data_IF_838380891488
#
_entry.id   IF_838380891488
#
_cell.length_a   1.000
_cell.length_b   1.000
_cell.length_c   1.000
_cell.angle_alpha   90.00
_cell.angle_beta   90.00
_cell.angle_gamma   90.00
#
_symmetry.space_group_name_H-M   'P 1'
#
loop_
_entity.id
_entity.type
_entity.pdbx_description
1 polymer ?
#
# COMPACT_ATOMS: atom_id res chain seq x y z
N UNK A 1 -42.99 11.78 -0.68
CA UNK A 1 -41.16 12.18 -0.46
C UNK A 1 -40.97 12.20 0.94
N UNK A 2 -41.76 12.90 1.95
CA UNK A 2 -41.58 12.60 3.32
C UNK A 2 -40.43 11.28 4.17
N UNK A 3 -41.53 10.40 3.68
CA UNK A 3 -41.27 9.54 4.74
C UNK A 3 -39.69 8.18 3.91
N UNK A 4 -39.52 8.89 2.59
CA UNK A 4 -38.15 8.64 1.70
C UNK A 4 -37.48 9.16 2.72
N UNK A 5 -37.35 10.88 2.43
CA UNK A 5 -36.37 11.21 3.00
C UNK A 5 -35.97 10.79 4.43
N UNK A 6 -37.10 10.27 5.10
CA UNK A 6 -36.96 10.21 6.87
C UNK A 6 -36.33 8.47 6.80
N UNK A 7 -36.50 7.84 5.81
CA UNK A 7 -35.98 6.41 6.15
C UNK A 7 -34.42 6.39 5.05
N UNK A 8 -33.68 7.44 4.69
CA UNK A 8 -32.54 7.93 4.13
C UNK A 8 -31.64 8.15 5.38
N UNK A 9 -32.11 9.59 5.94
CA UNK A 9 -31.75 10.10 7.26
C UNK A 9 -31.43 9.00 8.14
N UNK A 10 -32.57 8.41 8.58
CA UNK A 10 -32.48 7.05 9.85
C UNK A 10 -31.19 5.81 8.91
N UNK A 11 -31.26 5.71 7.74
CA UNK A 11 -29.98 4.64 7.31
C UNK A 11 -28.61 5.74 7.18
N UNK A 12 -28.65 6.49 6.96
CA UNK A 12 -26.78 7.30 6.94
C UNK A 12 -27.01 7.51 8.78
N UNK A 13 -27.73 8.05 9.34
CA UNK A 13 -27.59 7.89 11.05
C UNK A 13 -27.29 6.59 11.50
N UNK A 14 -27.49 5.56 11.02
CA UNK A 14 -27.25 3.70 11.47
C UNK A 14 -25.84 3.52 11.12
N UNK A 15 -25.56 3.92 9.84
CA UNK A 15 -24.09 3.94 8.96
C UNK A 15 -23.30 4.49 9.72
N UNK A 16 -23.31 6.09 10.13
CA UNK A 16 -22.17 6.85 10.91
C UNK A 16 -21.96 6.11 12.67
N UNK A 17 -23.07 5.60 12.79
CA UNK A 17 -22.71 5.04 14.43
C UNK A 17 -21.87 4.08 14.21
N UNK A 18 -22.32 2.76 13.76
CA UNK A 18 -21.39 1.29 13.32
C UNK A 18 -20.03 2.52 12.57
N UNK A 19 -19.84 2.99 11.71
CA UNK A 19 -18.58 3.40 11.62
C UNK A 19 -17.81 3.94 12.81
N UNK A 20 -18.24 4.92 13.69
CA UNK A 20 -18.02 5.49 15.08
C UNK A 20 -17.80 4.55 15.97
N UNK A 21 -18.37 3.24 16.12
CA UNK A 21 -17.85 2.38 16.88
C UNK A 21 -17.05 1.46 16.51
N UNK A 22 -16.51 1.33 15.35
CA UNK A 22 -15.84 0.41 14.75
C UNK A 22 -14.35 0.75 15.18
N UNK A 23 -14.58 2.05 14.18
CA UNK A 23 -12.98 3.08 14.90
C UNK A 23 -13.40 2.76 16.61
N UNK A 24 -13.74 3.33 17.15
CA UNK A 24 -13.49 3.43 18.65
C UNK A 24 -13.33 1.81 19.00
N UNK A 25 -13.59 0.68 18.74
CA UNK A 25 -13.26 -1.05 18.68
C UNK A 25 -11.41 -0.68 18.50
N UNK A 26 -10.74 -0.32 17.33
CA UNK A 26 -9.35 -0.93 17.03
C UNK A 26 -8.74 0.77 18.10
N UNK A 27 -9.36 2.03 17.81
CA UNK A 27 -8.47 2.94 18.59
C UNK A 27 -8.50 2.34 19.95
N UNK A 28 -8.98 1.89 20.77
CA UNK A 28 -8.73 1.60 22.14
C UNK A 28 -7.91 0.17 22.48
N UNK A 29 -8.18 -1.02 21.03
CA UNK A 29 -6.84 -1.57 21.19
C UNK A 29 -5.27 -1.28 21.87
N UNK A 30 -4.76 -2.22 22.37
CA UNK A 30 -3.55 -2.01 23.25
C UNK A 30 -2.71 -2.27 21.74
N UNK A 31 -2.49 -3.24 21.38
CA UNK A 31 -2.36 -3.48 19.76
C UNK A 31 -2.10 -2.26 19.33
N UNK A 32 -3.29 -2.12 18.59
CA UNK A 32 -3.33 -0.48 17.80
C UNK A 32 -2.12 0.68 18.46
N UNK A 33 -2.26 0.64 19.74
CA UNK A 33 -1.82 1.67 20.29
C UNK A 33 -0.40 1.50 20.45
N UNK A 34 0.14 0.41 20.37
CA UNK A 34 1.59 0.25 20.13
C UNK A 34 2.50 0.56 19.00
N UNK A 35 1.70 -0.05 18.33
CA UNK A 35 1.48 0.09 16.46
C UNK A 35 1.51 2.03 16.34
N UNK A 36 0.62 2.45 16.46
CA UNK A 36 0.33 3.66 16.71
C UNK A 36 1.34 4.79 17.14
N UNK A 37 1.92 4.64 17.74
CA UNK A 37 3.17 5.23 18.92
C UNK A 37 4.57 4.57 18.68
N UNK A 38 4.48 4.10 17.36
CA UNK A 38 5.79 3.77 16.59
C UNK A 38 6.39 4.77 16.16
N UNK A 39 7.47 5.10 16.19
CA UNK A 39 8.45 6.52 15.86
C UNK A 39 9.23 6.15 14.95
N UNK A 40 8.92 6.05 13.10
CA UNK A 40 9.65 5.58 11.95
C UNK A 40 11.12 6.42 11.85
N UNK A 41 10.31 7.68 12.03
CA UNK A 41 11.40 8.88 11.27
C UNK A 41 12.31 9.64 12.87
N UNK A 42 13.33 9.29 12.90
CA UNK A 42 14.27 9.64 13.64
C UNK A 42 14.69 11.03 13.81
N UNK A 43 14.24 12.20 14.42
CA UNK A 43 14.59 13.80 13.88
C UNK A 43 15.97 14.02 14.23
N UNK A 44 17.03 13.55 14.80
CA UNK A 44 18.07 13.33 14.53
C UNK A 44 19.08 13.08 13.28
N UNK A 45 18.10 12.46 12.67
CA UNK A 45 18.57 11.79 11.67
C UNK A 45 18.29 12.76 10.09
N UNK A 46 19.32 12.49 9.62
CA UNK A 46 19.63 13.71 8.26
C UNK A 46 18.13 12.98 7.45
N UNK A 47 18.73 11.44 7.10
CA UNK A 47 18.52 10.89 5.82
C UNK A 47 17.46 9.48 6.78
N UNK A 48 15.89 10.66 7.54
CA UNK A 48 14.87 9.78 8.31
C UNK A 48 14.52 8.48 7.04
N UNK A 49 13.35 7.15 7.65
CA UNK A 49 13.17 6.78 7.39
C UNK A 49 12.23 6.79 6.23
N UNK A 50 10.87 7.67 6.33
CA UNK A 50 10.18 8.16 5.52
C UNK A 50 10.56 8.81 4.14
N UNK A 51 12.27 9.99 4.83
CA UNK A 51 12.71 9.92 3.32
C UNK A 51 13.31 9.23 2.94
N UNK A 52 14.05 8.00 3.36
CA UNK A 52 14.83 6.72 2.80
C UNK A 52 14.03 5.54 2.17
N UNK A 53 12.35 5.77 2.29
CA UNK A 53 11.33 5.39 1.67
C UNK A 53 10.90 5.96 0.34
N UNK A 54 11.04 7.36 0.56
CA UNK A 54 10.33 8.24 -1.18
C UNK A 54 11.70 8.17 -1.53
N UNK A 55 13.01 8.14 -1.66
CA UNK A 55 14.17 8.50 -2.28
C UNK A 55 14.04 6.86 -3.07
N UNK A 56 13.82 6.03 -2.52
CA UNK A 56 14.45 4.79 -2.54
C UNK A 56 13.37 4.06 -3.87
N UNK A 57 11.94 4.29 -3.63
CA UNK A 57 10.71 4.35 -4.40
C UNK A 57 10.57 5.42 -5.32
N UNK A 58 11.20 6.12 -5.33
CA UNK A 58 10.85 7.63 -6.43
C UNK A 58 9.62 8.28 -5.91
N UNK A 59 8.72 8.28 -4.69
CA UNK A 59 7.79 8.86 -4.18
C UNK A 59 8.03 9.77 -3.83
N UNK A 60 6.80 11.31 -4.05
CA UNK A 60 6.61 11.92 -3.14
C UNK A 60 6.81 11.68 -1.64
N UNK A 61 7.75 12.92 -1.03
CA UNK A 61 7.43 12.88 0.75
C UNK A 61 5.92 12.80 1.41
N UNK A 62 5.09 13.28 0.82
CA UNK A 62 3.70 12.96 1.48
C UNK A 62 3.40 11.58 1.16
N UNK A 63 3.54 11.03 -0.03
CA UNK A 63 3.09 9.56 -0.10
C UNK A 63 3.63 8.44 0.17
N UNK A 64 4.93 8.86 0.52
CA UNK A 64 5.75 7.78 1.60
C UNK A 64 5.21 8.27 3.16
N UNK A 65 5.12 9.30 3.46
CA UNK A 65 4.29 9.32 4.73
C UNK A 65 2.99 8.88 4.77
N UNK A 66 1.65 8.62 3.76
CA UNK A 66 0.91 7.74 3.84
C UNK A 66 0.81 6.33 3.54
N UNK A 67 1.88 5.53 3.00
CA UNK A 67 2.22 4.69 2.78
C UNK A 67 2.49 3.88 4.20
N UNK A 68 3.20 4.47 4.78
CA UNK A 68 3.58 4.51 6.35
C UNK A 68 2.54 4.29 7.19
N UNK A 69 1.68 5.21 7.07
CA UNK A 69 0.25 5.31 7.81
C UNK A 69 -0.61 3.84 7.72
N UNK A 70 -0.83 3.61 6.16
CA UNK A 70 -1.11 2.28 5.73
C UNK A 70 -0.32 0.87 6.26
N UNK A 71 0.80 1.09 6.25
CA UNK A 71 1.39 -0.17 6.72
C UNK A 71 1.37 -0.29 8.31
N UNK A 72 1.12 0.87 9.22
CA UNK A 72 0.62 0.54 10.34
C UNK A 72 -0.69 -0.14 10.16
N UNK A 73 -1.52 0.06 9.67
CA UNK A 73 -3.18 -0.53 9.68
C UNK A 73 -2.12 -2.26 9.08
N UNK A 74 -1.99 -2.54 8.23
CA UNK A 74 -1.31 -3.78 7.60
C UNK A 74 -0.79 -4.55 9.00
N UNK A 75 0.12 -3.38 9.56
CA UNK A 75 0.44 -4.78 11.26
C UNK A 75 -0.24 -5.06 11.99
N UNK A 76 -1.39 -3.73 11.96
CA UNK A 76 -2.48 -4.49 12.60
C UNK A 76 -3.55 -5.43 12.32
N UNK A 77 -3.43 -5.69 10.97
CA UNK A 77 -4.11 -6.79 10.28
C UNK A 77 -3.73 -8.03 10.71
N UNK A 78 -1.77 -7.93 10.87
CA UNK A 78 -0.91 -9.22 11.12
C UNK A 78 -1.81 -9.96 12.54
N UNK A 79 -2.16 -8.97 13.04
CA UNK A 79 -2.16 -9.36 14.51
C UNK A 79 -3.66 -9.65 15.01
N UNK A 80 -4.91 -9.27 13.50
CA UNK A 80 -6.08 -9.08 14.55
C UNK A 80 -6.76 -10.16 13.07
N UNK A 81 -6.36 -10.27 11.95
CA UNK A 81 -6.33 -10.83 11.17
C UNK A 81 -6.80 -12.83 11.20
N UNK A 82 -7.63 -13.31 11.27
CA UNK A 82 -8.02 -14.55 11.13
C UNK A 82 -7.34 -15.92 10.58
N UNK A 83 -6.77 -14.96 8.95
CA UNK A 83 -6.42 -15.74 7.88
C UNK A 83 -4.51 -14.81 7.83
N UNK A 84 -4.00 -15.55 6.95
CA UNK A 84 -3.05 -14.89 6.48
C UNK A 84 -3.25 -13.29 5.39
N UNK A 85 -2.32 -12.80 6.07
CA UNK A 85 -2.57 -11.48 4.96
C UNK A 85 -1.67 -11.15 4.22
N UNK A 86 -2.27 -10.48 3.12
CA UNK A 86 -0.64 -10.03 1.82
C UNK A 86 -0.97 -8.33 2.27
N UNK A 87 -0.02 -7.80 1.86
CA UNK A 87 -0.02 -6.36 1.74
C UNK A 87 0.25 -5.98 -0.03
N UNK A 88 -0.12 -4.57 -0.04
CA UNK A 88 -0.14 -4.09 -1.59
C UNK A 88 1.10 -4.33 -1.67
N UNK A 89 2.10 -3.91 -2.60
CA UNK A 89 3.07 -3.57 -3.45
C UNK A 89 3.75 -1.75 -2.45
N UNK A 90 3.35 -1.25 -2.09
CA UNK A 90 3.58 0.21 -1.78
C UNK A 90 4.01 -0.35 -0.44
N UNK A 91 2.68 -0.81 0.29
CA UNK A 91 2.49 -1.02 2.06
C UNK A 91 4.07 -2.47 2.00
N UNK A 92 4.31 -3.37 1.16
CA UNK A 92 5.42 -4.16 1.15
C UNK A 92 6.45 -3.79 0.92
N UNK A 93 6.80 -2.64 0.39
CA UNK A 93 8.34 -2.28 -0.04
C UNK A 93 8.69 -1.52 1.39
N UNK A 94 7.52 -0.61 2.49
CA UNK A 94 7.79 -0.40 3.76
C UNK A 94 8.15 -1.36 4.71
N UNK A 95 7.38 -2.48 4.76
CA UNK A 95 7.77 -3.47 4.85
C UNK A 95 9.19 -4.39 5.02
N UNK A 96 9.74 -4.40 3.46
CA UNK A 96 10.84 -4.63 3.54
C UNK A 96 11.86 -3.42 3.83
N UNK A 97 11.84 -1.81 4.40
CA UNK A 97 12.66 -1.04 4.79
C UNK A 97 12.43 -0.95 5.82
N UNK A 98 11.75 -1.63 6.59
CA UNK A 98 11.95 -1.60 8.24
C UNK A 98 12.43 -3.03 8.56
N UNK A 99 12.03 -4.05 7.74
CA UNK A 99 13.37 -5.34 7.99
C UNK A 99 14.42 -4.60 8.18
N UNK A 100 15.11 -3.75 7.56
CA UNK A 100 16.81 -3.19 7.51
C UNK A 100 17.10 -2.60 8.86
N UNK A 101 16.02 -1.82 8.75
CA UNK A 101 16.35 -1.88 10.69
C UNK A 101 16.10 -2.48 11.49
N UNK A 102 16.31 -3.53 11.85
CA UNK A 102 16.35 -4.76 12.65
C UNK A 102 16.07 -4.84 13.88
N UNK A 103 17.02 -3.89 14.59
CA UNK A 103 16.67 -3.35 16.06
C UNK A 103 15.24 -2.85 16.20
N UNK A 104 14.90 -1.81 15.63
CA UNK A 104 13.34 -1.45 15.88
C UNK A 104 12.44 -2.01 15.12
N UNK A 105 12.79 -2.88 14.31
CA UNK A 105 11.76 -3.65 13.86
C UNK A 105 11.74 -4.94 14.64
N UNK A 106 12.69 -5.78 15.74
CA UNK A 106 12.15 -6.70 16.87
C UNK A 106 12.37 -6.28 18.40
N UNK A 107 13.10 -5.33 18.60
CA UNK A 107 13.11 -4.82 19.58
C UNK A 107 12.13 -3.78 19.93
N UNK A 108 11.27 -2.76 19.05
CA UNK A 108 10.41 -1.61 19.42
C UNK A 108 8.96 -2.31 19.13
N UNK A 109 8.81 -2.66 17.82
CA UNK A 109 7.94 -3.31 17.26
C UNK A 109 7.26 -5.00 17.60
N UNK A 110 8.33 -6.03 17.40
CA UNK A 110 7.67 -7.38 17.07
C UNK A 110 7.19 -7.75 18.79
N UNK A 111 8.57 -7.01 19.79
CA UNK A 111 8.97 -7.77 21.15
C UNK A 111 7.20 -7.41 21.46
N UNK A 112 6.90 -8.63 21.88
CA UNK A 112 6.19 -8.24 22.66
C UNK A 112 4.19 -8.46 22.07
N UNK A 113 4.33 -8.43 20.54
CA UNK A 113 3.18 -8.78 19.72
C UNK A 113 2.45 -10.14 20.08
N UNK A 114 1.50 -10.59 19.78
CA UNK A 114 0.54 -11.31 20.46
C UNK A 114 1.05 -11.99 18.68
N UNK A 115 1.31 -11.88 17.55
CA UNK A 115 1.52 -12.66 16.37
C UNK A 115 3.52 -12.25 16.24
N UNK A 116 4.21 -13.53 15.68
CA UNK A 116 5.28 -12.60 15.32
C UNK A 116 5.51 -12.37 13.60
N UNK A 117 5.51 -11.20 13.61
CA UNK A 117 5.24 -10.96 12.03
C UNK A 117 6.73 -11.33 11.22
N UNK A 118 6.65 -12.30 10.65
CA UNK A 118 7.35 -12.97 9.74
C UNK A 118 7.16 -12.37 8.18
N UNK A 119 8.37 -12.31 7.47
CA UNK A 119 8.03 -11.79 6.33
C UNK A 119 9.02 -13.01 5.68
N UNK A 120 8.12 -13.63 4.63
CA UNK A 120 8.59 -15.04 3.73
C UNK A 120 8.73 -14.20 2.10
N UNK A 121 9.54 -15.06 1.35
CA UNK A 121 9.85 -14.68 -0.12
C UNK A 121 8.67 -15.66 -0.79
N UNK A 122 8.02 -15.72 -1.95
CA UNK A 122 7.22 -16.64 -2.02
C UNK A 122 8.32 -17.50 -2.89
N UNK A 123 7.47 -18.64 -3.33
CA UNK A 123 8.29 -20.31 -3.45
C UNK A 123 8.05 -20.29 -4.76
N UNK A 124 7.05 -19.26 -5.56
CA UNK A 124 6.54 -18.89 -7.37
C UNK A 124 5.82 -20.28 -7.39
N UNK A 125 5.42 -20.12 -8.58
CA UNK A 125 4.43 -20.90 -9.14
C UNK A 125 3.02 -20.76 -9.45
N UNK A 126 2.40 -21.20 -10.43
CA UNK A 126 0.54 -21.28 -10.24
C UNK A 126 0.07 -20.76 -8.87
N UNK A 127 0.27 -21.84 -8.28
CA UNK A 127 0.02 -22.89 -7.19
C UNK A 127 0.15 -21.37 -5.98
N UNK A 128 1.45 -21.16 -5.52
CA UNK A 128 1.88 -19.77 -4.77
C UNK A 128 0.83 -18.48 -5.41
N UNK A 129 1.18 -18.37 -6.53
CA UNK A 129 0.57 -16.82 -7.03
C UNK A 129 -1.69 -17.05 -6.88
N UNK A 130 -2.44 -17.93 -6.99
CA UNK A 130 -2.97 -18.02 -6.06
C UNK A 130 -3.48 -18.22 -4.97
N UNK A 131 -2.97 -18.55 -4.19
CA UNK A 131 -2.83 -18.26 -2.93
C UNK A 131 -2.88 -16.81 -2.43
N UNK A 132 -1.79 -16.24 -2.77
CA UNK A 132 -1.58 -14.81 -2.76
C UNK A 132 -2.70 -14.22 -3.08
N UNK A 133 -3.31 -14.35 -3.89
CA UNK A 133 -4.55 -13.80 -4.81
C UNK A 133 -5.58 -13.50 -3.76
N UNK A 134 -5.79 -15.19 -3.20
CA UNK A 134 -6.51 -15.48 -2.37
C UNK A 134 -6.60 -14.09 -0.98
N UNK A 135 -5.38 -14.24 -0.48
CA UNK A 135 -4.99 -13.55 0.41
C UNK A 135 -5.44 -12.37 0.57
N UNK A 136 -4.49 -11.32 -0.43
CA UNK A 136 -5.22 -10.29 -0.49
C UNK A 136 -6.38 -9.72 -1.08
N UNK A 137 -7.21 -10.44 -1.59
CA UNK A 137 -8.81 -10.36 -1.68
C UNK A 137 -9.14 -10.40 0.28
N UNK A 138 -8.97 -11.62 0.38
CA UNK A 138 -8.87 -11.62 2.28
C UNK A 138 -8.70 -10.14 2.91
N UNK A 139 -7.76 -10.30 2.78
CA UNK A 139 -6.77 -8.85 3.14
C UNK A 139 -7.71 -7.25 3.24
N UNK A 140 -8.15 -7.24 1.96
CA UNK A 140 -8.97 -6.34 1.92
C UNK A 140 -10.66 -6.10 2.47
N UNK A 141 -10.86 -7.08 2.42
CA UNK A 141 -11.98 -7.46 3.46
C UNK A 141 -11.85 -7.31 5.02
N UNK A 142 -10.73 -7.79 5.61
CA UNK A 142 -10.70 -7.73 6.77
C UNK A 142 -10.35 -6.64 7.54
N UNK A 143 -9.67 -5.66 6.05
CA UNK A 143 -9.20 -3.87 6.62
C UNK A 143 -10.47 -3.52 6.47
N UNK A 144 -11.38 -3.44 5.92
CA UNK A 144 -13.01 -2.76 5.65
C UNK A 144 -13.66 -3.29 7.29
N UNK A 145 -13.53 -4.50 7.54
CA UNK A 145 -14.11 -4.92 8.57
C UNK A 145 -13.92 -4.35 9.98
N UNK A 146 -12.48 -4.03 10.02
CA UNK A 146 -11.67 -3.47 10.62
C UNK A 146 -11.67 -2.29 11.52
N UNK A 147 -11.03 -1.57 10.22
CA UNK A 147 -11.69 -0.30 10.06
C UNK A 147 -12.82 0.65 9.64
N UNK A 148 -13.58 0.27 9.44
CA UNK A 148 -15.39 0.49 9.03
C UNK A 148 -15.16 1.65 7.44
N UNK A 149 -13.64 1.55 6.72
CA UNK A 149 -14.06 2.12 5.42
C UNK A 149 -12.63 1.32 4.48
N UNK A 150 -13.69 1.37 3.39
CA UNK A 150 -12.36 0.83 2.52
C UNK A 150 -11.33 0.85 2.32
N UNK A 151 -9.41 0.51 2.22
CA UNK A 151 -8.60 0.88 1.85
C UNK A 151 -8.58 2.00 0.85
N UNK A 152 -7.51 3.54 0.83
CA UNK A 152 -7.50 3.94 -0.16
C UNK A 152 -6.89 3.18 -1.41
N UNK A 153 -7.51 3.31 -2.67
CA UNK A 153 -7.10 2.53 -3.94
C UNK A 153 -6.10 2.83 -4.49
N UNK A 154 -5.80 4.10 -4.33
CA UNK A 154 -3.73 4.55 -4.85
C UNK A 154 -2.77 3.64 -4.29
N UNK A 155 -3.11 3.16 -2.98
CA UNK A 155 -1.95 2.34 -2.07
C UNK A 155 -2.97 0.82 -2.19
N UNK A 156 -3.76 0.35 -1.89
CA UNK A 156 -4.56 -0.81 -2.19
C UNK A 156 -5.07 -1.31 -2.88
N UNK A 157 -4.86 -0.73 -4.38
CA UNK A 157 -5.55 -2.09 -5.69
C UNK A 157 -6.20 -3.06 -5.65
N UNK A 158 -7.38 -3.01 -6.07
CA UNK A 158 -7.80 -3.90 -6.60
C UNK A 158 -7.33 -5.64 -6.85
N UNK A 159 -7.50 -6.61 -6.37
CA UNK A 159 -6.69 -7.80 -6.63
C UNK A 159 -6.26 -8.25 -8.26
N UNK A 160 -7.10 -7.73 -9.02
CA UNK A 160 -7.21 -7.78 -10.81
C UNK A 160 -5.70 -6.85 -10.79
N UNK A 161 -5.83 -5.82 -10.59
CA UNK A 161 -4.81 -4.87 -11.05
C UNK A 161 -3.24 -5.07 -10.04
N UNK A 162 -3.44 -5.71 -8.75
CA UNK A 162 -2.41 -5.83 -8.34
C UNK A 162 -1.48 -6.99 -8.15
N UNK A 163 -2.54 -7.82 -8.91
CA UNK A 163 -2.23 -9.28 -9.76
C UNK A 163 -1.70 -9.36 -10.93
N UNK A 164 -2.00 -8.10 -11.87
CA UNK A 164 -2.18 -8.00 -13.50
C UNK A 164 -0.99 -8.93 -14.06
N UNK A 165 -0.94 -9.38 -15.00
CA UNK A 165 0.22 -10.36 -15.45
C UNK A 165 0.96 -9.01 -15.93
N UNK A 166 2.13 -9.80 -16.48
CA UNK A 166 3.30 -8.60 -16.78
C UNK A 166 3.46 -7.37 -15.80
N UNK A 167 3.26 -7.28 -14.75
CA UNK A 167 3.95 -6.44 -13.85
C UNK A 167 5.15 -7.12 -13.44
N UNK A 168 6.64 -6.50 -13.89
CA UNK A 168 7.36 -6.72 -13.61
C UNK A 168 8.76 -5.92 -12.63
N UNK A 169 9.11 -5.95 -11.73
CA UNK A 169 9.94 -4.69 -10.93
C UNK A 169 11.50 -5.58 -11.11
N UNK A 170 12.32 -4.11 -11.76
CA UNK A 170 13.28 -4.35 -12.04
C UNK A 170 14.21 -3.41 -11.36
N UNK A 171 15.60 -3.37 -10.59
CA UNK A 171 16.17 -2.07 -10.28
C UNK A 171 16.84 -1.58 -11.09
N UNK A 172 17.25 -0.33 -11.90
CA UNK A 172 17.72 0.31 -13.09
C UNK A 172 18.37 1.36 -12.47
N UNK A 173 19.42 1.49 -12.90
CA UNK A 173 20.73 2.88 -12.54
C UNK A 173 20.07 3.53 -13.56
N UNK A 174 19.90 4.79 -13.30
CA UNK A 174 19.25 5.50 -13.65
C UNK A 174 19.91 6.82 -14.31
N UNK A 175 21.73 6.64 -13.74
CA UNK A 175 22.47 7.35 -13.88
C UNK A 175 23.01 6.94 -15.92
N UNK A 176 22.38 5.54 -16.53
CA UNK A 176 22.34 5.17 -17.26
C UNK A 176 21.38 5.26 -18.42
N UNK A 177 19.86 5.07 -17.84
CA UNK A 177 18.64 4.69 -18.49
C UNK A 177 18.11 6.11 -18.46
N UNK A 178 17.44 6.22 -19.35
CA UNK A 178 16.70 7.58 -19.51
C UNK A 178 15.10 6.33 -19.94
N UNK A 179 13.84 6.77 -18.85
CA UNK A 179 12.88 6.02 -18.27
C UNK A 179 11.95 6.58 -19.03
N UNK A 180 10.90 6.00 -20.05
CA UNK A 180 9.98 6.65 -20.96
C UNK A 180 8.79 5.67 -20.46
N UNK A 181 7.84 6.50 -19.96
CA UNK A 181 7.08 6.04 -19.90
C UNK A 181 5.88 5.03 -21.09
N UNK A 182 5.70 3.63 -21.56
CA UNK A 182 5.44 2.92 -22.66
C UNK A 182 4.15 3.85 -23.32
N UNK A 183 3.47 4.32 -22.73
CA UNK A 183 2.73 5.45 -23.69
C UNK A 183 2.85 6.82 -24.20
N UNK A 184 4.10 7.32 -23.63
CA UNK A 184 4.36 8.68 -23.79
C UNK A 184 5.31 8.03 -25.04
N UNK A 185 6.49 6.88 -24.56
CA UNK A 185 7.14 6.24 -25.84
C UNK A 185 6.52 6.31 -27.42
N UNK A 186 5.20 5.38 -26.96
CA UNK A 186 4.20 5.72 -28.47
C UNK A 186 4.41 6.66 -29.04
N UNK A 187 3.65 8.10 -28.37
CA UNK A 187 3.55 9.18 -28.80
C UNK A 187 4.88 9.93 -29.45
N UNK A 188 6.23 10.27 -28.50
CA UNK A 188 7.68 10.27 -29.57
C UNK A 188 7.88 9.86 -30.40
N UNK A 189 7.24 8.38 -30.43
CA UNK A 189 7.78 7.39 -32.05
C UNK A 189 6.73 8.24 -32.98
N UNK A 190 5.38 8.31 -32.72
CA UNK A 190 4.34 8.41 -34.05
C UNK A 190 5.11 10.40 -34.20
N UNK A 191 5.65 11.47 -32.96
CA UNK A 191 5.95 12.54 -33.87
C UNK A 191 6.84 12.95 -34.58
N UNK A 192 8.17 11.67 -34.05
CA UNK A 192 9.24 11.37 -35.39
C UNK A 192 8.87 10.69 -35.89
N UNK A 193 8.12 9.53 -36.27
CA UNK A 193 7.05 9.48 -37.90
C UNK A 193 6.58 10.85 -38.62
N UNK A 194 6.35 11.26 -38.32
CA UNK A 194 4.72 12.56 -38.40
C UNK A 194 6.33 13.60 -39.37
N UNK A 195 7.32 14.38 -38.05
CA UNK A 195 8.00 15.10 -38.66
C UNK A 195 9.26 14.03 -39.56
N UNK A 196 9.36 13.05 -40.35
CA UNK A 196 9.98 12.33 -40.80
C UNK A 196 9.39 12.62 -42.61
N UNK A 197 8.07 12.32 -42.22
CA UNK A 197 7.21 12.19 -43.48
C UNK A 197 7.21 14.05 -43.75
N UNK A 198 7.00 14.73 -43.11
CA UNK A 198 7.10 15.83 -43.14
C UNK A 198 8.25 16.45 -44.14
N UNK A 199 9.34 16.36 -43.53
CA UNK A 199 10.70 16.38 -43.98
C UNK A 199 10.42 15.83 -45.45
N UNK A 200 10.03 14.48 -45.87
CA UNK A 200 9.97 13.89 -46.76
C UNK A 200 9.37 14.96 -47.97
N UNK A 201 7.92 15.56 -48.11
CA UNK A 201 7.16 16.07 -48.50
C UNK A 201 7.82 17.75 -49.21
N UNK A 202 8.52 18.10 -48.32
CA UNK A 202 9.08 19.14 -48.55
C UNK A 202 10.07 19.60 -49.66
N UNK A 203 11.10 18.35 -48.90
CA UNK A 203 12.30 17.90 -50.13
C UNK A 203 12.11 16.62 -50.84
#
# INVERSE_FOLDING_TARGET
>A
MVVVAAVVVAAVAVVVVEEDRIKTKYINDIVWKKISGLEFDNQNAELTFSKRLARENRWPQWYALDVIEEYRKFLYLLQRAKHPVTPSIEVDQVWHLHLTYSEFYWEDFAKGMPVKPHHGPTRGGSDEDNKFIDWYAKTLESYEQIFGNKPPVHIWPSKDERFRANQSWAWIDVSKHFIIDRNAGYVYILFIIFLMILVATIF
#
